data_IF_539709645809
#
_entry.id   IF_539709645809
#
_cell.length_a   1.000
_cell.length_b   1.000
_cell.length_c   1.000
_cell.angle_alpha   90.00
_cell.angle_beta   90.00
_cell.angle_gamma   90.00
#
_symmetry.space_group_name_H-M   'P 1'
#
loop_
_entity.id
_entity.type
_entity.pdbx_description
1 polymer ?
#
# COMPACT_ATOMS: atom_id res chain seq x y z
N UNK A 1 -6.88 4.98 -1.03
CA UNK A 1 -7.79 4.78 -0.58
C UNK A 1 -7.87 2.98 0.33
N UNK A 2 -7.01 1.91 -0.50
CA UNK A 2 -6.90 0.36 0.52
C UNK A 2 -6.02 1.28 1.97
N UNK A 3 -5.17 1.79 1.80
CA UNK A 3 -4.71 2.31 3.40
C UNK A 3 -5.45 2.95 4.37
N UNK A 4 -6.28 3.38 4.03
CA UNK A 4 -7.51 4.00 4.87
C UNK A 4 -8.82 2.97 5.40
N UNK A 5 -8.91 2.10 4.20
CA UNK A 5 -9.77 1.10 4.50
C UNK A 5 -9.23 0.06 5.78
N UNK A 6 -8.06 -0.59 5.67
CA UNK A 6 -7.38 -0.97 5.99
C UNK A 6 -7.43 -0.58 7.83
N UNK A 7 -6.63 0.56 8.12
CA UNK A 7 -7.29 1.40 9.13
C UNK A 7 -8.49 1.06 9.50
N UNK A 8 -10.01 1.42 8.80
CA UNK A 8 -10.94 1.41 9.61
C UNK A 8 -11.11 -0.31 9.75
N UNK A 9 -10.84 -1.03 8.97
CA UNK A 9 -10.99 -2.26 9.51
C UNK A 9 -10.30 -2.58 10.57
N UNK A 10 -8.75 -2.82 10.83
CA UNK A 10 -7.94 -2.64 11.96
C UNK A 10 -9.00 -2.31 13.14
N UNK A 11 -9.23 -0.61 13.16
CA UNK A 11 -9.48 0.03 14.49
C UNK A 11 -11.12 -0.98 14.97
N UNK A 12 -11.96 -1.45 13.91
CA UNK A 12 -12.99 -2.14 13.82
C UNK A 12 -12.40 -3.68 15.11
N UNK A 13 -11.48 -4.30 14.71
CA UNK A 13 -11.28 -5.68 14.97
C UNK A 13 -10.77 -5.59 16.36
N UNK A 14 -10.51 -4.91 16.69
CA UNK A 14 -10.12 -5.08 18.65
C UNK A 14 -9.17 -5.74 19.10
N UNK A 15 -8.48 -6.83 18.28
CA UNK A 15 -7.20 -7.37 18.56
C UNK A 15 -6.35 -7.13 17.56
N UNK A 16 -5.12 -7.41 17.99
CA UNK A 16 -3.46 -6.75 16.97
C UNK A 16 -3.31 -8.01 16.55
N UNK A 17 -3.45 -7.00 14.94
CA UNK A 17 -3.54 -8.13 13.94
C UNK A 17 -2.50 -7.20 12.79
N UNK A 18 -1.79 -7.99 12.63
CA UNK A 18 -0.43 -7.60 11.12
C UNK A 18 -1.08 -7.82 9.96
N UNK A 19 -0.76 -6.48 9.03
CA UNK A 19 -1.25 -5.83 7.86
C UNK A 19 -0.13 -5.90 7.18
N UNK A 20 -0.24 -6.74 5.82
CA UNK A 20 0.42 -6.23 5.26
C UNK A 20 -0.09 -6.41 3.14
N UNK A 21 0.28 -5.26 2.86
CA UNK A 21 0.25 -4.67 1.55
C UNK A 21 0.96 -5.02 0.24
N UNK A 22 0.09 -5.42 -0.93
CA UNK A 22 0.43 -6.42 -1.78
C UNK A 22 0.48 -4.88 -2.85
N UNK A 23 1.50 -5.21 -3.67
CA UNK A 23 1.39 -4.18 -4.99
C UNK A 23 2.06 -5.12 -6.26
N UNK A 24 1.30 -5.06 -7.66
CA UNK A 24 1.71 -5.42 -8.57
C UNK A 24 2.90 -5.05 -9.02
N UNK A 25 2.83 -3.57 -9.12
CA UNK A 25 3.53 -2.45 -9.42
C UNK A 25 4.69 -2.22 -8.70
N UNK A 26 5.74 -2.41 -9.62
CA UNK A 26 7.51 -2.05 -8.58
C UNK A 26 7.63 -0.83 -9.19
N UNK A 27 6.64 -0.01 -9.86
CA UNK A 27 7.01 1.43 -9.71
C UNK A 27 6.41 1.85 -8.43
N UNK A 28 4.92 1.70 -8.12
CA UNK A 28 4.64 2.30 -7.22
C UNK A 28 5.05 1.64 -6.17
N UNK A 29 5.50 0.21 -5.45
CA UNK A 29 6.49 0.20 -4.20
C UNK A 29 7.57 1.16 -4.58
N UNK A 30 8.57 1.02 -5.50
CA UNK A 30 9.11 2.42 -5.32
C UNK A 30 9.01 3.49 -4.73
N UNK A 31 7.95 3.87 -5.61
CA UNK A 31 7.59 5.23 -4.45
C UNK A 31 7.28 5.29 -3.35
N UNK A 32 6.55 3.96 -2.80
CA UNK A 32 5.97 4.37 -1.66
C UNK A 32 7.68 4.03 -0.49
N UNK A 33 8.54 3.20 -0.90
CA UNK A 33 9.79 2.76 -0.31
C UNK A 33 11.02 4.12 -0.75
N UNK A 34 10.89 4.99 -1.42
CA UNK A 34 12.14 5.85 -1.77
C UNK A 34 11.48 7.55 -1.32
N UNK A 35 12.58 8.48 -1.02
CA UNK A 35 12.08 9.54 -1.56
C UNK A 35 12.63 10.26 -2.36
N UNK A 36 12.11 10.45 -3.60
CA UNK A 36 12.37 11.66 -4.45
C UNK A 36 11.65 12.64 -4.87
N UNK A 37 11.94 13.68 -5.38
CA UNK A 37 11.12 14.53 -5.73
C UNK A 37 10.13 14.08 -7.06
N UNK A 38 8.71 13.39 -6.13
CA UNK A 38 7.86 13.61 -6.61
C UNK A 38 6.64 14.77 -7.64
N UNK A 39 6.34 14.39 -8.55
CA UNK A 39 5.18 15.04 -8.90
C UNK A 39 4.06 15.56 -7.71
N UNK A 40 3.48 16.85 -8.19
CA UNK A 40 2.40 16.67 -6.79
C UNK A 40 1.61 15.58 -6.52
N UNK A 41 1.34 14.83 -7.60
CA UNK A 41 -0.01 14.01 -7.02
C UNK A 41 0.89 12.59 -6.88
N UNK A 42 2.22 12.24 -7.04
CA UNK A 42 2.67 10.83 -6.61
C UNK A 42 2.97 11.00 -4.90
N UNK A 43 3.21 12.78 -5.29
CA UNK A 43 3.86 12.62 -3.65
C UNK A 43 2.77 12.90 -2.93
N UNK A 44 1.76 13.23 -2.56
CA UNK A 44 0.72 13.22 -1.89
C UNK A 44 -0.14 12.17 -1.54
N UNK A 45 0.04 11.08 -2.49
CA UNK A 45 -0.22 9.71 -2.38
C UNK A 45 0.67 9.20 -1.47
N UNK A 46 1.86 9.08 -2.16
CA UNK A 46 2.98 8.28 -1.28
C UNK A 46 2.91 9.08 -0.10
N UNK A 47 2.68 10.19 0.42
CA UNK A 47 2.74 10.80 2.33
C UNK A 47 1.72 10.29 2.47
N UNK A 48 0.21 10.28 2.31
CA UNK A 48 -0.59 9.95 2.71
C UNK A 48 -0.55 8.29 3.17
N UNK A 49 -0.06 7.75 2.43
CA UNK A 49 0.53 6.23 2.65
C UNK A 49 1.45 5.76 3.71
N UNK A 50 2.35 6.57 3.45
CA UNK A 50 3.54 6.56 4.48
C UNK A 50 3.11 7.26 5.98
N UNK A 51 2.20 8.03 6.13
CA UNK A 51 1.47 8.21 7.56
C UNK A 51 0.68 7.63 7.99
N UNK A 52 -0.21 6.35 6.71
CA UNK A 52 -1.06 5.57 7.20
C UNK A 52 -0.54 4.01 7.36
N UNK A 53 0.60 3.79 7.09
CA UNK A 53 0.87 2.36 7.41
C UNK A 53 2.21 2.44 7.61
N UNK A 54 3.22 1.34 7.61
CA UNK A 54 4.51 1.31 7.75
C UNK A 54 4.69 0.66 6.77
N UNK A 55 6.02 1.31 6.09
CA UNK A 55 6.38 0.94 4.67
C UNK A 55 6.79 -0.48 4.95
N UNK A 56 7.50 -1.31 5.94
CA UNK A 56 8.28 -2.27 6.13
C UNK A 56 6.98 -3.55 5.81
N UNK A 57 5.55 -3.16 5.64
CA UNK A 57 4.20 -3.69 5.51
C UNK A 57 4.28 -3.96 4.25
N UNK A 58 4.59 -3.14 3.23
CA UNK A 58 4.53 -2.99 1.40
C UNK A 58 5.11 -4.06 1.03
N UNK A 59 4.90 -4.86 0.17
CA UNK A 59 5.68 -6.44 -0.81
C UNK A 59 5.08 -6.18 -2.37
N UNK A 60 5.50 -6.75 -2.91
CA UNK A 60 5.84 -7.02 -4.33
C UNK A 60 5.10 -8.36 -4.43
N UNK A 61 3.69 -8.26 -5.40
CA UNK A 61 2.95 -9.66 -5.65
C UNK A 61 2.84 -10.02 -7.17
N UNK A 62 3.68 -10.43 -8.01
CA UNK A 62 3.86 -10.67 -9.39
C UNK A 62 2.35 -10.16 -10.03
N UNK A 63 1.97 -9.72 -11.25
CA UNK A 63 0.53 -9.27 -11.30
C UNK A 63 0.11 -10.83 -12.38
N UNK A 64 0.58 -11.89 -12.92
CA UNK A 64 -0.13 -13.08 -13.00
C UNK A 64 -0.79 -14.23 -11.67
N UNK A 65 -0.23 -13.53 -10.25
CA UNK A 65 -0.77 -13.88 -8.79
C UNK A 65 -1.23 -12.71 -8.26
N UNK A 66 -1.57 -11.62 -9.07
CA UNK A 66 -2.54 -10.63 -8.13
C UNK A 66 -4.00 -11.32 -8.50
N UNK A 67 -4.55 -11.47 -7.73
CA UNK A 67 -5.94 -11.62 -7.00
C UNK A 67 -6.80 -10.90 -8.02
N UNK A 68 -6.15 -9.32 -8.16
CA UNK A 68 -7.60 -8.85 -8.77
C UNK A 68 -7.66 -8.45 -10.08
N UNK A 69 -5.89 -8.71 -10.94
CA UNK A 69 -5.42 -9.79 -12.17
C UNK A 69 -6.82 -10.64 -12.80
N UNK A 70 -6.63 -11.77 -11.89
CA UNK A 70 -7.32 -12.77 -11.98
C UNK A 70 -8.57 -12.82 -12.08
N UNK A 71 -9.61 -11.68 -12.11
CA UNK A 71 -10.84 -10.67 -11.38
C UNK A 71 -11.16 -10.07 -12.66
N UNK A 72 -10.03 -9.93 -13.88
CA UNK A 72 -10.47 -9.15 -14.75
C UNK A 72 -10.89 -9.99 -16.17
#
# INVERSE_FOLDING_TARGET
MEARISLTILESLHFPSRTCFWRDSMIVLAWIKNTEPWNTFVGNRVKEITELTNIDDWRHVPGDVNQEDLLT
#
